data_IF_036556666852
#
_entry.id   IF_036556666852
#
_cell.length_a   1.000
_cell.length_b   1.000
_cell.length_c   1.000
_cell.angle_alpha   90.00
_cell.angle_beta   90.00
_cell.angle_gamma   90.00
#
_symmetry.space_group_name_H-M   'P 1'
#
loop_
_entity.id
_entity.type
_entity.pdbx_description
1 polymer ?
#
# COMPACT_ATOMS: atom_id res chain seq x y z
N UNK A 1 -9.66 -1.61 30.69
CA UNK A 1 -7.91 -1.37 30.52
C UNK A 1 -7.50 -2.73 30.02
N UNK A 2 -7.98 -3.00 28.64
CA UNK A 2 -7.70 -4.33 28.03
C UNK A 2 -7.69 -4.21 26.13
N UNK A 3 -7.91 -2.96 25.71
CA UNK A 3 -8.23 -2.62 24.55
C UNK A 3 -6.45 -2.14 23.80
N UNK A 4 -6.34 -0.67 24.62
CA UNK A 4 -4.98 -0.84 23.43
C UNK A 4 -3.54 -1.61 24.17
N UNK A 5 -3.33 -2.38 24.52
CA UNK A 5 -2.52 -3.44 24.69
C UNK A 5 -2.47 -4.34 23.34
N UNK A 6 -3.64 -4.42 23.37
CA UNK A 6 -3.86 -5.55 22.21
C UNK A 6 -4.04 -5.19 20.33
N UNK A 7 -4.25 -3.65 20.22
CA UNK A 7 -3.91 -2.89 19.46
C UNK A 7 -2.45 -2.82 18.91
N UNK A 8 -1.75 -2.61 20.22
CA UNK A 8 -0.38 -2.10 19.71
C UNK A 8 0.92 -3.56 19.46
N UNK A 9 0.18 -5.09 19.63
CA UNK A 9 0.82 -6.08 19.21
C UNK A 9 0.50 -5.39 17.35
N UNK A 10 -0.74 -5.71 17.42
CA UNK A 10 -0.74 -6.25 16.16
C UNK A 10 -0.70 -5.06 15.26
N UNK A 11 -0.94 -3.74 15.34
CA UNK A 11 -0.07 -2.60 14.66
C UNK A 11 1.17 -3.10 14.60
N UNK A 12 2.62 -3.72 15.58
CA UNK A 12 3.46 -3.89 15.25
C UNK A 12 3.86 -5.01 14.13
N UNK A 13 2.42 -5.97 13.83
CA UNK A 13 3.11 -7.09 13.43
C UNK A 13 2.26 -6.46 11.74
N UNK A 14 1.47 -5.36 11.70
CA UNK A 14 0.89 -4.80 10.48
C UNK A 14 2.28 -4.12 9.81
N UNK A 15 2.63 -3.05 10.65
CA UNK A 15 3.88 -2.39 9.97
C UNK A 15 5.54 -2.75 9.57
N UNK A 16 5.80 -4.34 10.25
CA UNK A 16 6.58 -5.52 10.01
C UNK A 16 6.08 -6.15 8.84
N UNK A 17 4.79 -6.34 8.23
CA UNK A 17 4.09 -6.67 6.85
C UNK A 17 4.50 -5.63 5.73
N UNK A 18 3.62 -4.70 6.50
CA UNK A 18 4.15 -3.52 5.41
C UNK A 18 5.49 -3.20 4.92
N UNK A 19 6.67 -3.15 5.99
CA UNK A 19 7.75 -2.23 5.41
C UNK A 19 9.10 -4.01 5.23
N UNK A 20 8.70 -5.04 5.31
CA UNK A 20 9.64 -6.11 5.45
C UNK A 20 8.80 -6.97 3.15
N UNK A 21 7.61 -7.04 3.46
CA UNK A 21 6.64 -7.37 2.16
C UNK A 21 6.30 -6.62 1.49
N UNK A 22 5.48 -5.82 2.12
CA UNK A 22 4.54 -5.01 1.78
C UNK A 22 5.24 -3.89 0.58
N UNK A 23 5.76 -3.10 1.05
CA UNK A 23 6.59 -1.88 0.47
C UNK A 23 7.73 -2.42 -0.47
N UNK A 24 8.26 -2.92 -0.34
CA UNK A 24 10.00 -3.44 -1.37
C UNK A 24 8.83 -3.77 -2.70
N UNK A 25 7.89 -4.91 -2.73
CA UNK A 25 7.05 -5.61 -3.77
C UNK A 25 6.19 -4.24 -4.02
N UNK A 26 5.90 -3.46 -3.59
CA UNK A 26 5.33 -2.43 -4.18
C UNK A 26 5.94 -1.05 -5.06
N UNK A 27 7.33 -0.78 -4.66
CA UNK A 27 8.48 0.04 -5.10
C UNK A 27 8.96 -0.43 -6.20
N UNK A 28 9.16 -1.61 -6.49
CA UNK A 28 9.34 -2.52 -7.78
C UNK A 28 8.68 -2.24 -9.00
N UNK A 29 6.84 -2.77 -8.25
CA UNK A 29 6.05 -2.74 -9.33
C UNK A 29 5.99 -1.13 -9.96
N UNK A 30 5.90 -0.21 -8.80
CA UNK A 30 6.18 1.04 -9.25
C UNK A 30 7.47 1.78 -9.84
N UNK A 31 8.67 1.01 -9.80
CA UNK A 31 9.31 0.90 -10.85
C UNK A 31 9.33 0.77 -12.56
N UNK A 32 8.35 -0.66 -12.19
CA UNK A 32 8.02 -0.62 -13.81
C UNK A 32 7.07 -0.15 -13.99
N UNK A 33 6.38 0.14 -13.47
CA UNK A 33 5.22 0.94 -14.54
C UNK A 33 5.22 2.85 -14.79
N UNK A 34 6.65 3.18 -13.85
CA UNK A 34 7.36 3.94 -14.44
C UNK A 34 8.00 4.24 -15.27
N UNK A 35 8.87 2.94 -15.99
CA UNK A 35 9.45 2.34 -16.90
C UNK A 35 8.41 2.17 -18.35
N UNK A 36 7.28 2.12 -18.33
CA UNK A 36 6.14 2.31 -19.05
C UNK A 36 5.52 0.85 -19.31
N UNK A 37 6.04 0.04 -18.22
CA UNK A 37 5.35 -1.00 -18.62
C UNK A 37 3.89 -1.25 -18.04
N UNK A 38 2.98 -2.34 -18.01
CA UNK A 38 1.82 -2.50 -17.99
C UNK A 38 1.73 -3.07 -16.69
N UNK A 39 0.69 -3.11 -15.58
CA UNK A 39 0.49 -3.94 -14.28
C UNK A 39 0.04 -5.25 -15.35
N UNK A 40 0.47 -5.88 -14.59
CA UNK A 40 0.27 -7.88 -14.88
C UNK A 40 -0.57 -7.89 -13.75
N UNK A 41 -1.62 -9.00 -14.14
CA UNK A 41 -3.25 -9.59 -13.20
C UNK A 41 -2.45 -9.99 -12.26
N UNK A 42 -0.90 -10.42 -11.69
CA UNK A 42 -0.76 -10.71 -10.29
C UNK A 42 -0.03 -9.60 -9.73
N UNK A 43 -0.13 -8.63 -10.59
CA UNK A 43 0.50 -7.17 -9.19
C UNK A 43 -0.52 -6.76 -9.65
N UNK A 44 -1.89 -6.60 -10.09
CA UNK A 44 -3.00 -5.96 -9.88
C UNK A 44 -3.46 -6.75 -8.46
N UNK A 45 -3.91 -8.13 -8.55
CA UNK A 45 -4.12 -9.12 -7.12
C UNK A 45 -3.22 -8.45 -6.61
N UNK A 46 -2.21 -8.17 -6.35
CA UNK A 46 -0.89 -8.10 -5.34
C UNK A 46 -1.40 -6.54 -4.54
N UNK A 47 -1.74 -5.66 -5.50
CA UNK A 47 -2.33 -4.34 -5.13
C UNK A 47 -3.94 -4.39 -4.71
N UNK A 48 -4.49 -4.71 -4.75
CA UNK A 48 -5.84 -4.87 -4.02
C UNK A 48 -5.34 -5.43 -2.57
N UNK A 49 -4.96 -6.55 -2.96
CA UNK A 49 -4.50 -6.72 -1.43
C UNK A 49 -4.05 -5.99 -0.81
N UNK A 50 -3.38 -5.44 -1.25
CA UNK A 50 -2.06 -4.26 -0.18
C UNK A 50 -3.37 -2.78 0.10
N UNK A 51 -3.86 -2.71 -0.85
CA UNK A 51 -4.72 -1.62 -0.40
C UNK A 51 -6.24 -2.55 0.91
N UNK A 52 -6.92 -3.41 0.78
CA UNK A 52 -7.70 -4.37 1.51
C UNK A 52 -6.27 -4.40 2.96
N UNK A 53 -5.81 -4.28 3.28
CA UNK A 53 -5.21 -4.53 4.24
C UNK A 53 -4.41 -3.19 4.85
N UNK A 54 -4.49 -2.62 4.12
CA UNK A 54 -4.59 -0.66 4.50
C UNK A 54 -5.41 -0.05 5.43
N UNK A 55 -6.63 -0.86 4.40
CA UNK A 55 -8.12 -0.36 5.17
C UNK A 55 -8.20 -0.63 6.23
N UNK A 56 -8.25 -1.91 6.16
CA UNK A 56 -8.18 -2.51 8.10
C UNK A 56 -7.27 -2.17 8.67
N UNK A 57 -6.33 -1.73 8.17
CA UNK A 57 -5.24 -0.79 9.08
C UNK A 57 -6.20 0.58 9.61
N UNK A 58 -6.68 1.18 8.73
CA UNK A 58 -7.37 2.64 8.57
C UNK A 58 -7.72 2.43 10.28
N UNK A 59 -8.69 2.21 11.02
CA UNK A 59 -8.84 2.49 12.35
C UNK A 59 -7.82 2.51 13.06
N UNK A 60 -6.31 1.97 13.24
CA UNK A 60 -5.44 1.66 13.92
C UNK A 60 -5.12 3.62 13.78
N UNK A 61 -5.15 3.76 12.64
CA UNK A 61 -4.63 4.99 11.95
C UNK A 61 -4.84 6.36 12.46
N UNK A 62 -6.67 6.00 12.30
CA UNK A 62 -7.19 7.18 12.91
C UNK A 62 -7.21 7.69 14.17
N UNK A 63 -6.72 6.50 14.78
CA UNK A 63 -6.54 6.36 16.46
C UNK A 63 -5.11 6.53 17.17
N UNK A 64 -4.25 6.72 15.96
CA UNK A 64 -3.28 7.04 16.10
C UNK A 64 -1.98 7.78 15.43
N UNK A 65 -2.34 9.36 15.35
CA UNK A 65 -1.65 10.46 14.94
C UNK A 65 -0.30 10.40 13.92
N UNK A 66 0.29 9.60 14.81
CA UNK A 66 1.97 9.19 14.15
C UNK A 66 1.62 8.50 13.23
N UNK A 67 0.66 7.60 13.02
CA UNK A 67 0.73 6.53 11.60
C UNK A 67 -0.11 7.67 10.55
N UNK A 68 -0.52 8.72 10.63
CA UNK A 68 -1.60 9.55 9.64
C UNK A 68 -0.62 9.55 9.01
N UNK A 69 0.50 10.10 9.05
CA UNK A 69 2.12 10.52 7.67
C UNK A 69 2.15 9.07 6.49
N UNK A 70 2.12 8.05 7.39
CA UNK A 70 2.49 7.08 7.03
C UNK A 70 1.22 6.50 5.90
N UNK A 71 0.23 6.83 6.91
CA UNK A 71 -1.23 6.17 5.75
C UNK A 71 -1.45 7.34 4.35
N UNK A 72 -1.12 8.13 4.96
CA UNK A 72 -1.02 9.36 3.73
C UNK A 72 -0.26 8.96 2.65
N UNK A 73 0.83 8.34 3.07
CA UNK A 73 2.13 8.26 2.17
C UNK A 73 1.92 7.39 1.26
N UNK A 74 1.49 5.70 1.74
CA UNK A 74 0.73 4.87 1.42
C UNK A 74 -0.03 4.79 0.53
N UNK A 75 -1.28 5.71 0.83
CA UNK A 75 -2.25 6.44 -0.30
C UNK A 75 -1.62 6.56 -1.55
N UNK A 76 -1.07 7.83 -1.08
CA UNK A 76 -0.31 8.27 -2.58
C UNK A 76 0.44 7.60 -2.76
N UNK A 77 1.41 6.81 -2.58
CA UNK A 77 1.85 5.75 -3.52
C UNK A 77 1.14 4.71 -4.63
N UNK A 78 -0.42 4.04 -3.75
CA UNK A 78 -0.70 3.44 -4.96
C UNK A 78 -1.40 4.17 -5.49
N UNK A 79 -1.76 5.30 -5.30
CA UNK A 79 -2.71 6.24 -6.23
C UNK A 79 -1.75 6.90 -7.60
N UNK A 80 -0.21 6.87 -7.15
CA UNK A 80 0.92 7.29 -8.94
C UNK A 80 0.84 5.82 -9.23
N UNK A 81 0.66 4.59 -8.89
CA UNK A 81 1.12 3.25 -9.74
C UNK A 81 -0.06 3.30 -9.93
N UNK A 82 -1.64 3.48 -9.92
CA UNK A 82 -2.94 3.29 -10.70
C UNK A 82 -3.04 4.66 -11.80
N UNK A 83 -2.65 5.47 -11.77
CA UNK A 83 -2.53 6.94 -12.56
C UNK A 83 -1.30 6.19 -13.53
N UNK A 84 -0.50 5.72 -13.11
CA UNK A 84 0.85 5.12 -14.30
C UNK A 84 0.59 4.39 -14.78
N UNK A 85 -0.05 3.10 -14.24
CA UNK A 85 -0.47 2.29 -15.01
C UNK A 85 -1.75 2.92 -16.42
N UNK A 86 -2.74 3.27 -15.62
CA UNK A 86 -3.55 3.76 -16.42
C UNK A 86 -3.06 4.54 -17.80
N UNK A 87 -2.13 5.03 -18.02
CA UNK A 87 -1.36 5.60 -18.74
C UNK A 87 -0.76 5.08 -19.45
N UNK A 88 0.12 3.77 -19.14
CA UNK A 88 0.85 2.79 -20.12
C UNK A 88 -0.40 1.98 -20.57
N UNK A 89 -1.59 1.72 -20.23
CA UNK A 89 -2.67 1.36 -20.83
C UNK A 89 -2.74 2.32 -22.28
N UNK A 90 -2.98 3.15 -22.11
CA UNK A 90 -3.54 4.09 -22.99
C UNK A 90 -2.54 4.76 -23.71
N UNK A 91 -1.21 4.99 -23.58
CA UNK A 91 -0.34 4.74 -24.69
C UNK A 91 0.74 4.00 -24.90
N UNK A 92 0.05 3.13 -24.93
CA UNK A 92 0.26 1.52 -25.89
C UNK A 92 -0.56 1.33 -27.16
N UNK A 93 -1.12 2.42 -27.71
CA UNK A 93 -1.64 2.23 -29.12
C UNK A 93 -0.75 3.24 -30.17
#
# INVERSE_FOLDING_TARGET
MSDQADDAGTIQALLERLVKFRLPRTLEIKKRIDSGERLSDSELEFLKKALRDAQEAEKFVVRNPEFHTLGARIVQLYGEIIIKATENEKGGQ
#
